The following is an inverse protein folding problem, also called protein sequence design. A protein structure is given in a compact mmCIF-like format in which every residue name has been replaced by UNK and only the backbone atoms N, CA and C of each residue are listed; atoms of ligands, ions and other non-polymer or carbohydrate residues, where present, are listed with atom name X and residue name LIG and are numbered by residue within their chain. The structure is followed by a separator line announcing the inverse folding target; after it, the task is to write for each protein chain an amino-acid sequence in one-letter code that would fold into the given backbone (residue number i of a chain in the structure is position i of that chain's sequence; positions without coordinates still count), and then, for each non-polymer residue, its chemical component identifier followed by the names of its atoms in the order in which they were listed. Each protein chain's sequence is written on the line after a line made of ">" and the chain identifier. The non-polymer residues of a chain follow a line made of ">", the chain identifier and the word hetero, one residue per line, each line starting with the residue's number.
data_IF_527538267051
#
_entry.id   IF_527538267051
#
_cell.length_a   1.000
_cell.length_b   1.000
_cell.length_c   1.000
_cell.angle_alpha   90.00
_cell.angle_beta   90.00
_cell.angle_gamma   90.00
#
_symmetry.space_group_name_H-M   'P 1'
#
loop_
_entity.id
_entity.type
_entity.pdbx_description
1 polymer ?
#
# COMPACT_ATOMS: atom_id res chain seq x y z
N UNK A 1 -9.00 32.48 9.89
CA UNK A 1 -8.65 31.01 9.25
C UNK A 1 -7.79 30.48 9.09
N UNK A 2 -6.87 29.87 10.11
CA UNK A 2 -5.58 29.07 9.80
C UNK A 2 -5.52 28.72 8.81
N UNK A 3 -4.49 27.93 8.33
CA UNK A 3 -4.33 26.80 6.81
C UNK A 3 -4.10 25.69 7.47
N UNK A 4 -5.31 24.80 6.98
CA UNK A 4 -5.14 23.74 7.31
C UNK A 4 -3.79 22.75 6.76
N UNK A 5 -2.60 23.40 6.91
CA UNK A 5 -1.34 22.41 6.58
C UNK A 5 -0.55 21.97 7.69
N UNK A 6 -1.22 21.77 8.78
CA UNK A 6 -0.25 21.33 9.98
C UNK A 6 -0.71 19.48 9.67
N UNK A 7 -1.70 19.43 9.31
CA UNK A 7 -1.75 17.78 9.81
C UNK A 7 -0.55 17.04 8.34
N UNK A 8 -0.05 15.65 9.91
CA UNK A 8 0.81 14.88 8.51
C UNK A 8 -0.40 13.81 7.39
N UNK A 9 0.09 13.97 6.15
CA UNK A 9 -0.86 13.14 5.63
C UNK A 9 -0.64 11.71 5.82
N UNK A 10 0.81 10.98 6.80
CA UNK A 10 1.20 9.61 6.98
C UNK A 10 -0.34 9.23 8.09
N UNK A 11 -0.30 10.19 9.07
CA UNK A 11 -0.38 9.21 9.96
C UNK A 11 -1.58 10.52 10.69
N UNK A 12 -2.16 11.59 10.60
CA UNK A 12 -3.13 12.12 10.87
C UNK A 12 -2.38 13.26 12.11
N UNK A 13 -1.27 13.09 12.47
CA UNK A 13 -1.07 14.21 13.35
C UNK A 13 -1.11 15.74 12.98
N UNK A 14 -1.40 16.27 13.75
CA UNK A 14 -1.47 17.76 13.34
C UNK A 14 0.40 18.46 14.36
N UNK A 15 0.36 18.56 13.24
CA UNK A 15 2.38 19.25 13.40
C UNK A 15 2.48 20.46 14.06
N UNK A 16 1.32 20.99 14.66
CA UNK A 16 1.56 22.27 15.80
C UNK A 16 1.68 21.89 16.86
N UNK A 17 1.21 20.32 17.33
CA UNK A 17 1.62 20.25 18.54
C UNK A 17 2.97 19.82 19.28
N UNK A 18 3.69 19.73 17.97
CA UNK A 18 4.89 19.29 17.73
C UNK A 18 6.12 20.76 17.45
N UNK A 19 5.69 21.69 16.79
CA UNK A 19 6.05 23.03 17.40
C UNK A 19 6.69 23.12 18.33
N UNK A 20 5.79 23.68 19.07
CA UNK A 20 5.92 23.94 20.62
C UNK A 20 7.07 23.15 21.70
N UNK A 21 7.14 21.85 20.79
CA UNK A 21 8.40 21.55 22.24
C UNK A 21 9.80 21.55 21.18
N UNK A 22 10.25 22.02 19.64
CA UNK A 22 11.19 21.48 19.20
C UNK A 22 11.93 22.73 17.98
N UNK A 23 11.39 24.03 19.07
CA UNK A 23 12.12 25.01 19.04
C UNK A 23 11.99 25.26 17.35
N UNK A 24 11.40 25.42 16.45
CA UNK A 24 10.95 26.52 15.39
C UNK A 24 12.34 25.68 13.98
N UNK A 25 12.90 24.25 14.14
CA UNK A 25 13.03 23.90 13.09
C UNK A 25 12.64 22.65 12.72
N UNK A 26 11.43 22.84 11.58
CA UNK A 26 11.79 21.64 10.46
C UNK A 26 10.40 21.07 11.19
N UNK A 27 9.32 21.65 11.50
CA UNK A 27 8.19 19.99 11.61
C UNK A 27 8.17 19.30 10.79
N UNK A 28 8.89 18.15 10.63
CA UNK A 28 8.27 17.03 10.55
C UNK A 28 7.93 15.54 10.78
N UNK A 29 7.15 15.21 10.61
CA UNK A 29 6.18 13.69 11.12
C UNK A 29 7.20 12.78 12.11
N UNK A 30 7.53 12.10 12.52
CA UNK A 30 8.38 10.96 13.14
C UNK A 30 7.86 9.85 11.73
N UNK A 31 6.28 9.54 11.69
CA UNK A 31 5.74 9.09 10.78
C UNK A 31 5.96 8.80 9.40
N UNK A 32 6.77 10.16 8.92
CA UNK A 32 7.57 10.17 7.77
C UNK A 32 9.23 10.16 7.62
N UNK A 33 9.54 9.61 8.57
CA UNK A 33 11.00 9.30 8.83
C UNK A 33 11.01 7.65 9.25
N UNK A 34 12.18 7.09 8.73
CA UNK A 34 12.89 5.94 8.80
C UNK A 34 14.26 5.74 9.08
N UNK A 35 14.61 5.39 10.09
CA UNK A 35 16.14 5.04 10.10
C UNK A 35 17.00 3.80 9.40
N UNK A 36 17.52 3.79 8.54
CA UNK A 36 17.98 2.83 7.88
C UNK A 36 19.91 2.53 8.11
N UNK A 37 20.40 1.47 8.52
CA UNK A 37 21.79 1.39 8.58
C UNK A 37 22.22 0.38 6.95
N UNK A 38 23.05 0.74 6.23
CA UNK A 38 23.79 0.84 5.11
C UNK A 38 25.03 0.31 5.51
N UNK A 39 25.31 -1.22 5.29
CA UNK A 39 26.39 -1.84 5.74
C UNK A 39 27.35 -1.81 4.18
N UNK A 40 28.70 -1.64 4.84
CA UNK A 40 29.80 -2.46 3.78
C UNK A 40 30.41 -3.45 4.09
N UNK A 41 30.40 -5.02 3.54
CA UNK A 41 30.62 -6.05 4.14
C UNK A 41 30.03 -6.42 5.39
N UNK A 42 30.44 -6.64 6.53
CA UNK A 42 30.34 -6.59 7.49
C UNK A 42 30.08 -5.63 8.82
N UNK A 43 30.55 -4.19 8.19
CA UNK A 43 30.69 -3.12 9.35
C UNK A 43 29.37 -2.60 9.17
N UNK A 44 28.98 -1.34 9.71
CA UNK A 44 28.08 -0.44 9.48
C UNK A 44 28.73 0.54 9.33
N UNK A 45 28.18 1.43 8.04
CA UNK A 45 28.86 2.66 7.27
C UNK A 45 28.27 3.53 8.22
N UNK A 46 27.13 3.59 7.41
CA UNK A 46 26.32 4.82 7.65
C UNK A 46 24.98 4.78 8.23
N UNK A 47 24.53 5.48 8.89
CA UNK A 47 23.03 5.39 9.63
C UNK A 47 22.59 6.49 8.57
N UNK A 48 21.32 5.82 7.88
CA UNK A 48 20.64 6.66 7.19
C UNK A 48 19.29 6.99 7.62
N UNK A 49 19.04 8.23 7.70
CA UNK A 49 17.71 8.80 8.18
C UNK A 49 16.61 8.91 6.25
N UNK A 50 16.11 8.15 6.17
CA UNK A 50 15.44 8.09 5.26
C UNK A 50 13.58 9.32 5.42
N UNK A 51 13.75 9.95 4.68
CA UNK A 51 12.35 11.03 4.70
C UNK A 51 11.35 10.17 3.61
N UNK A 52 9.98 10.40 3.90
CA UNK A 52 9.20 10.15 3.29
C UNK A 52 8.81 11.24 2.10
N UNK A 53 8.93 11.03 0.60
CA UNK A 53 8.43 11.46 0.20
C UNK A 53 6.71 12.48 -0.24
N UNK A 54 6.98 13.52 -0.65
CA UNK A 54 5.30 13.80 -1.02
C UNK A 54 4.63 13.23 -1.49
N UNK A 55 4.48 11.45 -2.62
CA UNK A 55 3.80 10.74 -2.95
C UNK A 55 3.42 9.97 -1.72
N UNK A 56 3.94 9.97 -0.33
CA UNK A 56 3.66 9.07 0.43
C UNK A 56 4.70 7.67 0.55
N UNK A 57 5.72 7.95 0.01
CA UNK A 57 6.30 6.56 -0.24
C UNK A 57 8.09 6.85 0.25
N UNK A 58 8.59 5.73 1.11
CA UNK A 58 9.94 5.92 0.92
C UNK A 58 10.42 5.36 -0.25
N UNK A 59 11.90 5.86 -0.28
CA UNK A 59 12.36 5.30 -1.44
C UNK A 59 14.11 5.16 -1.36
N UNK A 60 14.56 3.94 -1.61
CA UNK A 60 15.82 3.45 -1.21
C UNK A 60 16.94 4.12 -1.76
N UNK A 61 17.55 4.76 -0.56
CA UNK A 61 18.46 5.57 -1.05
C UNK A 61 20.27 5.00 -1.65
N UNK A 62 19.82 3.58 -2.06
CA UNK A 62 21.13 3.41 -2.89
C UNK A 62 21.32 3.83 -4.04
N UNK A 63 22.13 4.00 -4.85
CA UNK A 63 22.11 4.44 -6.32
C UNK A 63 21.58 3.67 -7.27
N UNK A 64 20.79 3.36 -8.14
CA UNK A 64 20.39 2.00 -8.72
C UNK A 64 19.29 1.46 -8.89
N UNK A 65 19.23 1.76 -7.10
CA UNK A 65 17.59 1.28 -6.87
C UNK A 65 16.61 1.95 -6.54
N UNK A 66 15.43 0.99 -7.08
CA UNK A 66 13.77 1.96 -7.57
C UNK A 66 12.96 1.66 -7.02
N UNK A 67 13.64 0.77 -5.76
CA UNK A 67 12.48 0.32 -4.53
C UNK A 67 11.88 1.01 -3.57
N UNK A 68 10.46 1.30 -3.72
CA UNK A 68 9.89 2.16 -2.85
C UNK A 68 8.83 0.90 -2.47
N UNK A 69 8.40 1.99 -1.12
CA UNK A 69 7.57 1.54 0.11
C UNK A 69 6.86 2.44 0.83
N UNK A 70 5.31 2.62 1.04
CA UNK A 70 4.91 2.89 1.79
C UNK A 70 4.82 3.04 3.26
N UNK A 71 5.41 1.95 3.43
CA UNK A 71 5.52 1.33 4.83
C UNK A 71 7.16 1.08 5.61
N UNK A 72 7.54 1.69 6.47
CA UNK A 72 8.50 1.66 7.13
C UNK A 72 9.43 0.49 7.04
N UNK A 73 8.10 -0.79 8.01
CA UNK A 73 8.99 -1.80 8.00
C UNK A 73 9.76 -2.13 6.72
N UNK A 74 8.71 -2.62 5.47
CA UNK A 74 9.47 -3.22 4.09
C UNK A 74 10.36 -2.13 3.50
N UNK A 75 10.64 -1.08 3.87
CA UNK A 75 11.75 0.06 2.97
C UNK A 75 12.85 -0.40 4.10
N UNK A 76 12.76 -0.55 5.53
CA UNK A 76 14.04 -1.07 6.02
C UNK A 76 14.45 -2.60 6.19
N UNK A 77 13.45 -3.83 5.81
CA UNK A 77 14.03 -4.76 5.85
C UNK A 77 14.61 -5.17 4.52
N UNK A 78 13.99 -3.96 3.22
CA UNK A 78 14.77 -3.90 1.74
C UNK A 78 16.05 -3.89 2.30
N UNK A 79 16.33 -2.80 2.74
CA UNK A 79 17.90 -1.96 3.02
C UNK A 79 18.24 -3.21 3.60
N UNK A 80 18.17 -3.68 5.07
CA UNK A 80 18.73 -4.93 5.49
C UNK A 80 19.44 -5.27 4.87
N UNK A 81 18.09 -6.14 4.00
CA UNK A 81 18.37 -7.42 3.27
C UNK A 81 19.70 -7.12 2.05
N UNK A 82 19.37 -6.00 1.33
CA UNK A 82 20.27 -5.77 -0.14
C UNK A 82 21.90 -5.51 0.74
N UNK A 83 22.49 -5.07 1.97
CA UNK A 83 23.56 -5.17 2.15
C UNK A 83 24.46 -6.84 2.56
N UNK A 84 23.16 -7.79 2.74
CA UNK A 84 23.68 -9.06 2.76
C UNK A 84 24.42 -9.81 1.77
N UNK A 85 25.55 -9.22 1.43
CA UNK A 85 26.74 -9.68 0.38
C UNK A 85 26.45 -10.35 -0.81
N UNK A 86 24.91 -10.73 -1.16
CA UNK A 86 24.37 -11.73 -2.31
C UNK A 86 23.18 -10.87 -2.71
N UNK A 87 22.95 -9.87 -2.76
CA UNK A 87 21.51 -9.52 -3.02
C UNK A 87 22.11 -8.95 -5.08
N UNK A 88 21.01 -9.59 -5.77
CA UNK A 88 20.96 -9.53 -7.01
C UNK A 88 20.59 -7.53 -7.53
N UNK A 89 20.32 -7.29 -6.76
CA UNK A 89 19.73 -5.74 -6.61
C UNK A 89 20.99 -4.60 -6.58
N UNK A 90 21.84 -5.49 -5.58
CA UNK A 90 22.79 -4.16 -5.32
C UNK A 90 24.32 -4.87 -5.45
N UNK A 91 24.84 -3.88 -5.54
CA UNK A 91 26.27 -3.92 -5.97
C UNK A 91 27.15 -4.02 -4.82
N UNK A 92 28.03 -5.15 -4.91
CA UNK A 92 28.86 -5.24 -3.27
C UNK A 92 29.89 -4.34 -2.91
N UNK A 93 29.52 -3.18 -3.29
CA UNK A 93 29.43 -1.33 -2.77
C UNK A 93 28.75 -0.66 -3.32
N UNK A 94 27.74 -0.95 -2.18
CA UNK A 94 26.54 0.20 -2.71
C UNK A 94 27.24 1.55 -2.59
N UNK A 95 26.92 2.59 -3.50
CA UNK A 95 26.97 3.81 -3.70
C UNK A 95 25.49 4.48 -2.93
N UNK A 96 25.53 5.56 -2.46
CA UNK A 96 23.93 6.10 -2.16
C UNK A 96 24.24 7.29 -3.12
N UNK A 97 22.81 7.61 -2.99
CA UNK A 97 22.52 8.63 -3.93
C UNK A 97 22.96 9.96 -3.89
N UNK A 98 23.19 10.97 -4.50
CA UNK A 98 23.75 12.12 -4.78
C UNK A 98 22.73 13.36 -3.95
N UNK A 99 21.69 13.23 -3.70
CA UNK A 99 20.77 13.92 -2.88
C UNK A 99 20.60 13.06 -1.09
N UNK A 100 21.92 12.06 -1.03
CA UNK A 100 21.67 11.80 0.59
C UNK A 100 22.61 12.91 1.18
N UNK A 101 22.70 13.15 2.07
CA UNK A 101 23.36 14.45 2.44
C UNK A 101 24.00 14.32 3.81
N UNK A 102 24.79 15.14 4.39
CA UNK A 102 24.75 14.86 5.88
C UNK A 102 24.20 15.69 6.66
N UNK A 103 23.16 14.82 7.91
CA UNK A 103 22.77 16.12 8.65
C UNK A 103 23.72 17.19 9.42
N UNK A 104 22.74 18.01 10.01
CA UNK A 104 23.66 19.38 10.53
C UNK A 104 24.74 18.68 11.33
N UNK A 105 24.25 18.24 12.30
CA UNK A 105 24.87 18.02 13.77
C UNK A 105 24.96 16.52 14.03
N UNK A 106 24.95 15.43 13.22
CA UNK A 106 24.92 14.00 13.46
C UNK A 106 26.01 13.10 12.28
N UNK A 107 26.20 12.75 13.12
CA UNK A 107 26.84 11.27 12.27
C UNK A 107 26.05 10.49 11.28
N UNK A 108 24.85 10.71 11.14
CA UNK A 108 23.85 10.01 10.12
C UNK A 108 23.90 10.96 9.10
N UNK A 109 23.74 10.46 8.14
CA UNK A 109 23.23 10.71 6.58
C UNK A 109 21.56 11.15 6.58
N UNK A 110 21.27 12.36 5.49
CA UNK A 110 19.73 12.55 5.28
C UNK A 110 19.27 11.73 4.01
N UNK A 111 18.27 11.57 3.60
CA UNK A 111 17.94 11.11 2.38
C UNK A 111 16.32 11.85 1.95
N UNK A 112 16.15 12.56 1.37
CA UNK A 112 14.74 13.71 1.00
C UNK A 112 15.05 13.13 -0.13
N UNK A 113 13.71 12.34 -0.76
CA UNK A 113 13.57 12.03 -2.26
C UNK A 113 13.29 13.03 -3.08
N UNK A 114 13.63 13.43 -4.36
CA UNK A 114 13.62 14.69 -4.97
C UNK A 114 12.31 14.14 -5.74
N UNK A 115 11.33 14.13 -6.00
CA UNK A 115 10.45 13.80 -7.04
C UNK A 115 10.91 14.60 -7.96
N UNK A 116 11.35 14.01 -8.90
CA UNK A 116 11.45 15.11 -10.49
C UNK A 116 9.84 15.73 -10.29
N UNK A 117 9.44 16.83 -10.76
CA UNK A 117 8.28 17.17 -11.50
C UNK A 117 8.11 16.24 -12.53
N UNK A 118 7.05 15.22 -12.86
CA UNK A 118 6.71 14.84 -14.15
C UNK A 118 6.29 15.76 -14.89
N UNK A 119 7.14 15.72 -16.16
CA UNK A 119 6.78 16.75 -17.33
C UNK A 119 5.66 16.35 -17.82
N UNK A 120 4.89 15.64 -17.55
CA UNK A 120 3.29 15.20 -17.98
C UNK A 120 2.51 16.18 -17.56
N UNK A 121 2.56 17.99 -16.81
CA UNK A 121 2.20 19.04 -16.94
C UNK A 121 1.63 19.58 -17.94
N UNK A 122 3.42 19.32 -18.92
CA UNK A 122 3.25 20.53 -20.11
C UNK A 122 2.00 19.21 -21.15
N UNK A 123 0.75 19.86 -21.06
CA UNK A 123 -0.64 19.79 -21.72
C UNK A 123 0.14 20.29 -23.07
N UNK A 124 0.21 19.38 -24.39
CA UNK A 124 0.46 19.81 -25.41
C UNK A 124 -1.02 20.60 -25.83
N UNK A 125 -1.10 21.66 -26.04
CA UNK A 125 -2.57 22.54 -26.20
C UNK A 125 -2.30 22.21 -28.02
N UNK A 126 -2.33 21.13 -28.65
CA UNK A 126 -2.94 20.57 -29.88
C UNK A 126 -4.06 20.42 -30.18
N UNK A 127 -4.52 21.86 -31.49
CA UNK A 127 -5.32 22.11 -31.66
C UNK A 127 -6.61 21.23 -32.39
N UNK A 128 -7.64 20.84 -31.22
CA UNK A 128 -8.84 20.17 -31.97
C UNK A 128 -8.84 20.80 -33.49
N UNK A 129 -9.28 20.29 -34.55
CA UNK A 129 -10.40 20.37 -35.51
C UNK A 129 -11.85 19.99 -35.11
N UNK A 130 -12.26 20.94 -35.55
CA UNK A 130 -14.64 20.58 -35.13
C UNK A 130 -14.90 19.97 -36.04
N UNK A 131 -16.37 19.22 -35.88
CA UNK A 131 -17.41 18.43 -37.04
C UNK A 131 -17.25 17.40 -36.63
N UNK A 132 -18.22 16.46 -36.85
CA UNK A 132 -19.47 16.92 -36.89
C UNK A 132 -20.72 15.68 -36.29
N UNK A 133 -21.53 15.99 -35.78
CA UNK A 133 -22.82 14.88 -35.27
C UNK A 133 -23.37 14.46 -36.32
N UNK A 134 -24.06 13.12 -36.37
CA UNK A 134 -25.11 12.51 -36.52
C UNK A 134 -26.20 11.17 -35.72
N UNK A 135 -26.99 11.14 -35.65
CA UNK A 135 -27.71 10.70 -34.16
C UNK A 135 -28.22 9.33 -34.87
N UNK A 136 -29.67 8.88 -33.59
CA UNK A 136 -29.94 7.80 -33.18
C UNK A 136 -30.70 6.34 -33.80
N UNK A 137 -30.44 5.41 -33.29
CA UNK A 137 -31.60 4.74 -33.59
C UNK A 137 -31.68 3.50 -32.21
N UNK A 138 -32.51 3.55 -31.75
CA UNK A 138 -33.74 2.34 -30.86
C UNK A 138 -33.28 1.21 -30.67
N UNK A 139 -33.74 0.47 -29.31
CA UNK A 139 -33.69 -0.92 -29.19
C UNK A 139 -34.15 -1.86 -29.49
N UNK A 140 -33.73 -3.28 -29.28
CA UNK A 140 -34.92 -3.68 -28.43
C UNK A 140 -34.27 -4.91 -27.47
N UNK A 141 -35.23 -5.73 -26.59
CA UNK A 141 -34.59 -6.36 -25.06
C UNK A 141 -34.50 -7.74 -25.82
N UNK A 142 -33.23 -8.53 -24.73
CA UNK A 142 -33.85 -10.08 -24.80
C UNK A 142 -33.35 -10.40 -23.15
N UNK A 143 -34.62 -11.01 -23.05
CA UNK A 143 -34.46 -12.30 -21.84
C UNK A 143 -33.26 -13.20 -21.86
N UNK A 144 -32.78 -13.29 -20.66
CA UNK A 144 -31.79 -14.57 -20.63
C UNK A 144 -32.11 -14.62 -19.21
N UNK A 145 -33.04 -15.88 -19.05
CA UNK A 145 -32.92 -16.59 -18.11
C UNK A 145 -31.97 -17.44 -18.27
N UNK A 146 -31.16 -17.08 -17.01
CA UNK A 146 -30.27 -18.06 -16.73
C UNK A 146 -29.95 -19.35 -15.56
N UNK A 147 -30.66 -20.38 -15.93
CA UNK A 147 -30.26 -21.28 -14.90
C UNK A 147 -29.47 -21.91 -13.60
N UNK A 148 -29.50 -21.62 -12.51
CA UNK A 148 -28.17 -21.93 -11.37
C UNK A 148 -27.91 -23.31 -11.84
N UNK A 149 -26.64 -23.97 -11.89
CA UNK A 149 -26.15 -25.28 -11.46
C UNK A 149 -26.15 -25.56 -9.94
N UNK A 150 -26.76 -26.60 -9.46
CA UNK A 150 -26.97 -27.12 -7.99
C UNK A 150 -25.79 -27.23 -8.25
N UNK A 151 -24.43 -27.51 -7.11
CA UNK A 151 -22.86 -27.44 -6.72
C UNK A 151 -23.32 -29.08 -6.33
N UNK A 152 -22.78 -29.89 -6.60
CA UNK A 152 -22.35 -31.57 -6.38
C UNK A 152 -22.17 -31.25 -4.97
N UNK A 153 -23.05 -31.96 -4.15
CA UNK A 153 -22.60 -32.50 -2.48
C UNK A 153 -21.45 -33.60 -2.49
N UNK A 154 -20.47 -32.97 -2.00
CA UNK A 154 -19.03 -33.60 -1.67
C UNK A 154 -19.54 -34.41 -0.22
N UNK A 155 -19.65 -35.68 -0.27
CA UNK A 155 -19.38 -36.33 0.69
C UNK A 155 -18.29 -36.55 1.29
N UNK A 156 -17.68 -35.68 2.39
CA UNK A 156 -16.36 -35.79 3.06
C UNK A 156 -17.11 -36.46 4.22
N UNK A 157 -17.07 -37.74 4.38
CA UNK A 157 -16.47 -38.97 5.46
C UNK A 157 -15.77 -38.45 5.96
N UNK A 158 -15.71 -37.89 7.46
CA UNK A 158 -14.89 -37.51 8.45
C UNK A 158 -14.79 -38.38 9.98
N UNK A 159 -13.95 -39.46 9.91
CA UNK A 159 -14.21 -40.05 11.02
C UNK A 159 -13.19 -39.70 12.02
N UNK A 160 -13.82 -39.66 13.02
CA UNK A 160 -12.83 -39.78 14.29
C UNK A 160 -11.80 -39.19 14.63
N UNK A 161 -12.56 -38.16 16.08
CA UNK A 161 -11.65 -38.20 16.86
C UNK A 161 -11.44 -36.10 17.52
N UNK A 162 -12.18 -35.94 17.16
CA UNK A 162 -12.28 -34.00 17.61
C UNK A 162 -12.37 -33.85 18.86
N UNK A 163 -11.08 -34.18 19.91
CA UNK A 163 -10.75 -33.06 21.27
C UNK A 163 -11.81 -32.01 20.73
N UNK A 164 -12.72 -31.32 21.44
CA UNK A 164 -13.04 -30.17 21.47
C UNK A 164 -12.14 -29.16 22.04
N UNK A 165 -11.29 -28.44 21.30
CA UNK A 165 -9.94 -27.63 21.04
C UNK A 165 -11.10 -26.35 21.27
N UNK A 166 -11.34 -25.63 22.52
CA UNK A 166 -11.47 -24.47 22.46
C UNK A 166 -11.44 -23.34 21.60
N UNK A 167 -11.72 -22.91 20.16
CA UNK A 167 -10.70 -22.45 19.39
C UNK A 167 -11.16 -20.84 19.60
N UNK A 168 -10.04 -20.18 20.05
CA UNK A 168 -9.96 -19.04 20.55
C UNK A 168 -10.38 -18.05 19.82
N UNK A 169 -11.49 -17.20 20.21
CA UNK A 169 -11.59 -16.01 19.00
C UNK A 169 -10.69 -15.35 17.81
N UNK A 170 -9.52 -14.79 18.48
CA UNK A 170 -8.59 -14.86 18.14
C UNK A 170 -8.36 -15.59 16.90
N UNK A 171 -8.62 -16.73 16.82
CA UNK A 171 -8.79 -17.88 16.06
C UNK A 171 -9.47 -17.60 14.99
N UNK A 172 -10.54 -17.37 15.11
CA UNK A 172 -11.50 -17.28 14.18
C UNK A 172 -11.63 -15.92 13.78
N UNK A 173 -11.14 -14.59 14.06
CA UNK A 173 -10.86 -13.36 13.52
C UNK A 173 -9.56 -13.84 12.53
N UNK A 174 -8.63 -14.60 13.38
CA UNK A 174 -7.36 -14.74 12.24
C UNK A 174 -8.06 -15.65 10.50
N UNK A 175 -9.17 -16.00 11.11
CA UNK A 175 -9.25 -17.59 9.96
C UNK A 175 -10.01 -15.94 8.68
N UNK A 176 -11.16 -15.48 9.44
CA UNK A 176 -11.99 -14.60 8.87
C UNK A 176 -10.86 -13.34 8.10
N UNK A 177 -9.82 -12.91 8.67
CA UNK A 177 -9.24 -12.02 7.74
C UNK A 177 -8.48 -13.20 6.50
N UNK A 178 -8.14 -13.79 6.80
CA UNK A 178 -7.50 -14.77 5.75
C UNK A 178 -7.90 -15.22 4.45
N UNK A 179 -9.49 -15.92 4.63
CA UNK A 179 -11.02 -15.44 3.50
C UNK A 179 -10.94 -14.06 3.35
N UNK A 180 -11.34 -13.53 3.85
CA UNK A 180 -11.34 -12.08 3.20
C UNK A 180 -10.18 -11.42 1.92
N UNK A 181 -9.39 -11.82 2.16
CA UNK A 181 -7.93 -11.28 1.51
C UNK A 181 -7.91 -12.46 0.00
N UNK A 182 -8.53 -13.56 0.58
CA UNK A 182 -8.24 -14.62 -0.69
C UNK A 182 -9.57 -13.98 -1.78
N UNK A 183 -10.79 -13.94 -0.79
CA UNK A 183 -11.76 -13.48 -1.85
C UNK A 183 -11.47 -11.93 -2.74
N UNK A 184 -10.71 -10.93 -1.73
CA UNK A 184 -10.60 -9.91 -2.56
C UNK A 184 -9.25 -9.78 -3.76
N UNK A 185 -8.52 -10.99 -3.39
CA UNK A 185 -7.70 -11.72 -4.40
C UNK A 185 -8.63 -12.15 -6.02
N UNK A 186 -9.24 -12.92 -5.43
CA UNK A 186 -9.89 -13.86 -7.20
C UNK A 186 -10.99 -13.01 -7.43
N UNK A 187 -11.69 -11.78 -6.84
CA UNK A 187 -12.66 -10.48 -7.05
C UNK A 187 -11.24 -10.23 -7.98
N UNK A 188 -10.53 -9.18 -7.88
CA UNK A 188 -9.44 -8.78 -8.46
C UNK A 188 -8.73 -9.44 -9.88
N UNK A 189 -8.43 -10.71 -9.38
CA UNK A 189 -8.33 -11.93 -10.71
C UNK A 189 -9.13 -11.69 -11.91
N UNK A 190 -10.25 -12.45 -11.33
CA UNK A 190 -11.84 -12.76 -12.04
C UNK A 190 -11.88 -10.89 -12.76
N UNK A 191 -11.97 -9.92 -12.75
CA UNK A 191 -12.30 -8.07 -12.88
C UNK A 191 -10.81 -8.38 -14.15
N UNK A 192 -9.42 -9.06 -13.75
CA UNK A 192 -8.42 -8.99 -14.93
C UNK A 192 -8.92 -9.76 -15.82
N UNK A 193 -9.59 -10.85 -15.52
CA UNK A 193 -9.90 -12.44 -16.87
C UNK A 193 -10.74 -11.82 -17.79
N UNK A 194 -11.67 -10.85 -17.34
CA UNK A 194 -13.00 -10.84 -18.11
C UNK A 194 -12.97 -9.42 -18.78
N UNK A 195 -12.41 -9.02 -19.41
CA UNK A 195 -11.79 -7.40 -20.28
C UNK A 195 -13.20 -6.96 -20.33
N UNK A 196 -14.45 -7.36 -20.45
CA UNK A 196 -15.79 -6.91 -20.85
C UNK A 196 -16.52 -6.63 -19.13
N UNK A 197 -15.78 -7.24 -17.61
CA UNK A 197 -16.31 -6.60 -16.52
C UNK A 197 -16.61 -5.12 -16.69
N UNK A 198 -17.61 -4.91 -16.33
CA UNK A 198 -18.08 -3.54 -15.74
C UNK A 198 -17.09 -3.26 -14.61
N UNK A 199 -16.14 -2.13 -14.54
CA UNK A 199 -15.21 -2.08 -13.10
C UNK A 199 -16.35 -1.52 -12.10
N UNK A 200 -17.08 -0.82 -12.50
CA UNK A 200 -18.59 0.08 -11.59
C UNK A 200 -18.94 -1.23 -10.68
N UNK A 201 -19.74 -1.98 -11.33
CA UNK A 201 -20.36 -3.45 -10.97
C UNK A 201 -18.60 -4.35 -9.73
N UNK A 202 -17.47 -3.93 -10.32
CA UNK A 202 -16.12 -4.63 -9.42
C UNK A 202 -16.15 -3.70 -8.29
N UNK A 203 -16.36 -2.69 -8.41
CA UNK A 203 -16.01 -1.54 -7.41
C UNK A 203 -16.94 -1.73 -6.52
N UNK A 204 -18.20 -2.16 -6.97
CA UNK A 204 -19.65 -2.17 -5.81
C UNK A 204 -19.07 -3.57 -5.14
N UNK A 205 -19.09 -4.64 -5.43
CA UNK A 205 -18.95 -5.65 -5.16
C UNK A 205 -17.51 -5.89 -4.01
N UNK A 206 -16.57 -5.46 -4.27
CA UNK A 206 -15.93 -5.31 -3.64
C UNK A 206 -16.13 -3.86 -2.20
N UNK A 207 -16.42 -2.71 -2.35
CA UNK A 207 -17.42 -2.41 -1.33
C UNK A 207 -18.40 -3.64 -0.44
N UNK A 208 -19.36 -3.95 -1.15
CA UNK A 208 -20.18 -4.64 -0.46
C UNK A 208 -19.47 -5.51 0.33
N UNK A 209 -18.42 -6.76 -0.09
CA UNK A 209 -17.56 -7.63 0.75
C UNK A 209 -16.60 -6.92 1.55
N UNK A 210 -16.24 -5.51 1.77
CA UNK A 210 -15.39 -4.98 2.96
C UNK A 210 -16.50 -4.68 3.89
N UNK A 211 -17.54 -4.33 3.71
CA UNK A 211 -18.94 -3.37 4.82
C UNK A 211 -18.91 -5.04 5.40
N UNK A 212 -19.16 -6.30 4.81
CA UNK A 212 -19.70 -7.34 5.34
C UNK A 212 -18.55 -7.76 6.33
N UNK A 213 -17.62 -7.61 6.02
CA UNK A 213 -16.22 -7.96 6.59
C UNK A 213 -16.01 -7.31 7.68
N UNK A 214 -15.85 -6.11 7.90
CA UNK A 214 -16.39 -5.06 8.82
C UNK A 214 -17.13 -5.61 10.07
N UNK A 215 -18.24 -5.73 9.41
CA UNK A 215 -19.78 -6.07 10.90
C UNK A 215 -19.19 -7.91 11.06
N UNK A 216 -19.05 -8.00 10.02
CA UNK A 216 -18.26 -10.11 10.71
C UNK A 216 -17.21 -9.93 11.91
N UNK A 217 -16.17 -8.95 11.85
CA UNK A 217 -15.12 -8.63 12.70
C UNK A 217 -15.83 -8.03 14.26
N UNK A 218 -16.93 -7.12 13.46
CA UNK A 218 -17.22 -6.49 14.84
C UNK A 218 -17.93 -6.95 16.06
N UNK A 219 -18.88 -7.99 15.16
CA UNK A 219 -19.62 -9.00 16.10
C UNK A 219 -18.71 -10.49 16.57
N UNK A 220 -17.52 -10.58 16.41
CA UNK A 220 -16.85 -11.64 16.49
C UNK A 220 -15.84 -11.01 17.77
N UNK A 221 -15.50 -9.53 17.57
CA UNK A 221 -15.17 -8.82 18.72
C UNK A 221 -15.68 -8.73 20.29
N UNK A 222 -17.23 -8.28 19.88
CA UNK A 222 -18.16 -8.11 20.91
C UNK A 222 -18.31 -9.73 21.54
N UNK A 223 -18.23 -10.66 20.79
CA UNK A 223 -18.38 -11.84 21.66
C UNK A 223 -17.40 -12.16 22.72
N UNK A 224 -16.12 -11.34 22.86
CA UNK A 224 -15.08 -11.49 23.65
C UNK A 224 -15.05 -11.14 25.31
N UNK A 225 -16.69 -10.37 25.63
CA UNK A 225 -16.90 -9.61 27.15
C UNK A 225 -17.79 -10.56 27.62
#
# INVERSE_FOLDING_TARGET
>A
MLPQNNICSGCGMDLTYLGVQQGNRNQKCYCSRTDVIVWKKTVPVHRVVIWRAPDLFFYCPIEGCSFRAKDQVAIGTHCARSFTSNDKFHPFHPALKSDVKKGLNSSSLEYEPVIAPSDSDKASTEAQPATAAVPNTVQPGLSQSSDIPTPPKTEQSISAGFTAETTTSDELIASVRAEYRKQIHDEMMNALANHETNLEGSTKKMESLRVWFEKGIEVLQASIV
#
